data_IF_971307464380
#
_entry.id   IF_971307464380
#
_cell.length_a   1.000
_cell.length_b   1.000
_cell.length_c   1.000
_cell.angle_alpha   90.00
_cell.angle_beta   90.00
_cell.angle_gamma   90.00
#
_symmetry.space_group_name_H-M   'P 1'
#
loop_
_entity.id
_entity.type
_entity.pdbx_description
1 polymer ?
#
# COMPACT_ATOMS: atom_id res chain seq x y z
N UNK A 1 -1.63 -17.01 14.13
CA UNK A 1 -1.64 -15.81 13.02
C UNK A 1 -0.31 -16.45 12.41
N UNK A 2 -0.40 -16.72 11.31
CA UNK A 2 0.28 -17.16 10.10
C UNK A 2 0.91 -16.04 9.76
N UNK A 3 2.57 -16.26 9.76
CA UNK A 3 3.22 -14.36 9.66
C UNK A 3 2.92 -13.68 8.02
N UNK A 4 2.42 -14.25 7.02
CA UNK A 4 2.16 -13.39 5.65
C UNK A 4 0.75 -13.18 6.58
N UNK A 5 0.05 -13.49 7.07
CA UNK A 5 -1.57 -13.00 7.39
C UNK A 5 -1.17 -11.25 8.13
N UNK A 6 -0.25 -11.43 8.93
CA UNK A 6 0.19 -9.90 9.87
C UNK A 6 0.97 -9.18 9.17
N UNK A 7 1.78 -9.43 8.22
CA UNK A 7 2.65 -8.56 7.15
C UNK A 7 1.31 -8.21 6.34
N UNK A 8 0.39 -8.96 5.78
CA UNK A 8 -0.52 -8.34 5.08
C UNK A 8 -2.05 -7.43 5.49
N UNK A 9 -2.13 -7.61 7.08
CA UNK A 9 -2.60 -6.63 8.21
C UNK A 9 -2.01 -5.43 8.07
N UNK A 10 -0.51 -5.24 8.01
CA UNK A 10 0.52 -4.31 8.46
C UNK A 10 0.02 -3.32 7.14
N UNK A 11 0.35 -3.91 5.78
CA UNK A 11 0.15 -3.31 4.45
C UNK A 11 -1.14 -2.47 4.73
N UNK A 12 -2.23 -3.33 4.98
CA UNK A 12 -3.87 -2.67 5.02
C UNK A 12 -3.97 -1.06 6.04
N UNK A 13 -3.20 -1.51 7.53
CA UNK A 13 -3.29 -0.53 8.10
C UNK A 13 -2.19 0.79 7.54
N UNK A 14 -1.13 0.55 7.24
CA UNK A 14 -0.29 1.52 6.62
C UNK A 14 -1.31 2.44 5.42
N UNK A 15 -1.67 1.09 4.61
CA UNK A 15 -2.75 1.69 3.47
C UNK A 15 -3.40 2.78 4.05
N UNK A 16 -4.50 2.27 4.99
CA UNK A 16 -5.50 3.28 5.37
C UNK A 16 -5.19 4.65 6.22
N UNK A 17 -4.22 4.32 7.17
CA UNK A 17 -2.88 5.50 7.65
C UNK A 17 -2.86 6.54 6.28
N UNK A 18 -2.08 6.34 5.06
CA UNK A 18 -1.60 7.10 3.72
C UNK A 18 -2.89 7.65 2.79
N UNK A 19 -4.24 7.12 3.03
CA UNK A 19 -5.32 7.62 2.91
C UNK A 19 -5.48 8.87 3.41
N UNK A 20 -5.69 8.45 4.85
CA UNK A 20 -6.28 9.63 6.04
C UNK A 20 -5.51 10.31 6.06
N UNK A 21 -4.16 10.32 5.73
CA UNK A 21 -3.02 11.51 5.41
C UNK A 21 -3.56 12.83 4.52
N UNK A 22 -4.48 12.35 3.91
CA UNK A 22 -4.68 13.22 2.18
C UNK A 22 -6.25 14.00 3.02
N UNK A 23 -6.88 13.84 3.93
CA UNK A 23 -8.36 14.16 4.20
C UNK A 23 -7.59 15.42 5.45
N UNK A 24 -6.85 14.55 6.14
CA UNK A 24 -6.03 15.68 7.34
C UNK A 24 -5.29 16.91 6.80
N UNK A 25 -4.38 16.77 5.75
CA UNK A 25 -3.40 17.81 5.53
C UNK A 25 -4.39 18.49 3.94
N UNK A 26 -6.05 18.98 4.65
CA UNK A 26 -6.68 20.19 4.22
C UNK A 26 -6.12 21.71 3.84
N UNK A 27 -5.83 21.54 2.27
CA UNK A 27 -5.59 23.05 1.54
C UNK A 27 -4.38 22.79 0.80
N UNK A 28 -3.75 21.43 0.72
CA UNK A 28 -2.28 21.27 0.11
C UNK A 28 -3.15 21.48 -1.53
N UNK A 29 -2.15 21.96 -2.62
CA UNK A 29 -2.94 21.54 -3.67
C UNK A 29 -2.42 20.44 -4.23
N UNK A 30 -2.98 19.34 -4.53
CA UNK A 30 -2.74 18.03 -5.07
C UNK A 30 -1.63 18.13 -6.69
N UNK A 31 -0.84 17.43 -6.19
CA UNK A 31 0.99 17.75 -6.86
C UNK A 31 1.14 15.92 -7.39
N UNK A 32 1.19 15.95 -8.28
CA UNK A 32 1.83 14.58 -9.58
C UNK A 32 2.43 13.35 -8.28
N UNK A 33 3.00 14.09 -7.40
CA UNK A 33 3.43 13.71 -6.48
C UNK A 33 2.78 12.83 -4.97
N UNK A 34 1.63 13.62 -4.58
CA UNK A 34 0.52 12.92 -4.05
C UNK A 34 -0.26 12.47 -4.67
N UNK A 35 -0.62 12.28 -6.09
CA UNK A 35 -1.40 11.53 -6.99
C UNK A 35 -0.60 10.09 -7.13
N UNK A 36 0.69 10.14 -7.10
CA UNK A 36 1.23 8.74 -6.93
C UNK A 36 1.27 7.87 -6.00
N UNK A 37 1.39 8.65 -4.75
CA UNK A 37 1.59 8.37 -3.40
C UNK A 37 0.21 7.71 -3.20
N UNK A 38 -0.93 8.39 -3.48
CA UNK A 38 -2.80 8.02 -3.56
C UNK A 38 -2.80 6.59 -4.33
N UNK A 39 -2.03 6.69 -5.37
CA UNK A 39 -2.33 5.31 -6.42
C UNK A 39 -1.46 4.62 -5.66
N UNK A 40 -0.38 4.52 -5.11
CA UNK A 40 0.37 3.18 -4.28
C UNK A 40 -0.36 2.86 -3.39
N UNK A 41 -0.79 4.09 -2.51
CA UNK A 41 -1.55 3.83 -1.25
C UNK A 41 -2.69 2.63 -1.87
N UNK A 42 -3.39 3.06 -2.65
CA UNK A 42 -4.58 2.01 -3.03
C UNK A 42 -4.36 1.07 -3.60
N UNK A 43 -2.99 0.65 -4.44
CA UNK A 43 -2.94 -0.72 -4.59
C UNK A 43 -2.08 -1.08 -3.64
N UNK A 44 -1.50 -1.12 -2.45
CA UNK A 44 -1.70 -1.65 -1.22
C UNK A 44 -2.62 -1.95 -0.37
N UNK A 45 -3.21 -1.16 -0.61
CA UNK A 45 -4.58 -1.57 0.68
C UNK A 45 -5.50 -2.63 -0.44
N UNK A 46 -5.91 -2.95 -1.41
CA UNK A 46 -6.50 -3.57 -2.12
C UNK A 46 -5.03 -5.11 -1.96
N UNK A 47 -4.00 -5.29 -2.14
CA UNK A 47 -3.35 -6.13 -2.65
C UNK A 47 -3.21 -6.65 -0.64
N UNK A 48 -2.99 -5.82 0.10
CA UNK A 48 -3.50 -6.26 1.90
C UNK A 48 -4.55 -6.49 2.00
N UNK A 49 -5.80 -6.23 1.33
CA UNK A 49 -7.01 -7.03 1.78
C UNK A 49 -6.85 -8.27 0.91
N UNK A 50 -6.62 -8.20 -0.22
CA UNK A 50 -6.59 -9.83 -0.82
C UNK A 50 -5.45 -11.12 -0.27
N UNK A 51 -4.55 -10.63 0.46
CA UNK A 51 -3.78 -11.14 1.08
C UNK A 51 -4.06 -11.71 2.42
N UNK A 52 -5.05 -10.81 3.05
CA UNK A 52 -5.70 -11.14 4.37
C UNK A 52 -6.75 -12.92 4.35
N UNK A 53 -7.59 -12.26 2.85
CA UNK A 53 -8.44 -12.99 2.76
C UNK A 53 -7.86 -14.50 2.22
N UNK A 54 -6.66 -14.42 1.72
CA UNK A 54 -6.17 -15.59 0.96
C UNK A 54 -5.37 -16.64 1.73
N UNK A 55 -4.55 -15.65 2.54
CA UNK A 55 -3.98 -16.68 3.73
C UNK A 55 -4.70 -17.23 4.79
N UNK A 56 -5.96 -17.11 4.54
CA UNK A 56 -7.16 -17.52 5.55
C UNK A 56 -7.43 -18.81 5.12
N UNK A 57 -7.96 -19.00 4.12
CA UNK A 57 -7.77 -20.46 3.01
C UNK A 57 -6.89 -21.04 2.60
N UNK A 58 -5.71 -20.56 2.76
CA UNK A 58 -4.70 -21.27 1.99
C UNK A 58 -3.07 -20.71 3.22
N UNK A 59 -2.77 -21.48 3.78
CA UNK A 59 -1.51 -21.11 4.84
C UNK A 59 -0.44 -21.52 3.59
N UNK A 60 -0.22 -22.18 3.28
CA UNK A 60 1.05 -22.76 2.92
C UNK A 60 1.47 -21.76 1.62
N UNK A 61 1.95 -20.78 1.39
CA UNK A 61 2.07 -19.77 0.55
C UNK A 61 3.88 -20.52 0.11
N UNK A 62 4.11 -21.38 -1.19
CA UNK A 62 5.03 -21.99 -1.42
C UNK A 62 5.27 -21.14 -2.64
N UNK A 63 4.86 -19.97 -3.29
CA UNK A 63 4.78 -19.09 -4.47
C UNK A 63 4.63 -17.71 -3.99
N UNK A 64 5.56 -16.78 -4.20
CA UNK A 64 5.51 -15.74 -4.47
C UNK A 64 4.27 -15.74 -5.60
N UNK A 65 3.08 -16.07 -4.92
CA UNK A 65 1.76 -15.54 -6.49
C UNK A 65 1.98 -13.92 -7.01
N UNK A 66 1.12 -13.70 -7.48
CA UNK A 66 0.62 -12.05 -8.22
C UNK A 66 0.66 -11.00 -7.59
N UNK A 67 0.19 -11.34 -5.82
CA UNK A 67 -0.22 -10.43 -5.09
C UNK A 67 0.99 -9.92 -4.40
N UNK A 68 1.80 -10.66 -4.43
CA UNK A 68 2.82 -10.01 -3.72
C UNK A 68 3.69 -9.33 -4.81
N UNK A 69 3.75 -9.34 -5.77
CA UNK A 69 4.39 -8.45 -6.71
C UNK A 69 3.58 -7.38 -7.38
N UNK A 70 2.14 -7.45 -6.50
CA UNK A 70 1.03 -5.80 -6.81
C UNK A 70 1.33 -5.28 -5.01
N UNK A 71 1.83 -6.03 -4.45
CA UNK A 71 1.93 -5.31 -3.21
C UNK A 71 3.44 -4.60 -3.14
N UNK A 72 4.89 -4.90 -4.02
CA UNK A 72 5.69 -4.46 -4.14
C UNK A 72 5.72 -3.80 -5.25
N UNK A 73 4.49 -3.81 -6.09
CA UNK A 73 4.53 -2.41 -7.30
C UNK A 73 4.21 -1.50 -6.50
N UNK A 74 2.94 -1.62 -5.64
CA UNK A 74 1.83 -0.54 -4.72
C UNK A 74 3.06 0.20 -3.80
N UNK A 75 4.18 -0.71 -3.32
CA UNK A 75 4.93 0.39 -2.17
C UNK A 75 5.81 0.88 -2.89
N UNK A 76 6.63 0.56 -4.42
CA UNK A 76 7.66 1.31 -5.41
C UNK A 76 6.85 2.42 -5.98
N UNK A 77 5.40 2.59 -6.46
CA UNK A 77 4.56 3.60 -6.81
C UNK A 77 4.70 4.53 -5.30
N UNK A 78 4.28 4.15 -4.20
CA UNK A 78 4.55 5.00 -3.18
C UNK A 78 5.26 5.66 -2.43
N UNK A 79 6.64 5.46 -2.64
CA UNK A 79 7.56 5.35 -2.24
C UNK A 79 7.97 6.17 -3.01
N UNK A 80 7.81 6.36 -4.65
CA UNK A 80 8.26 7.16 -5.57
C UNK A 80 7.59 8.38 -5.50
N UNK A 81 6.46 8.36 -5.06
CA UNK A 81 5.37 9.77 -4.58
C UNK A 81 5.80 10.76 -3.64
N UNK A 82 6.31 9.94 -2.44
CA UNK A 82 6.90 10.34 -1.13
C UNK A 82 8.56 11.20 -1.73
N UNK A 83 9.15 10.55 -2.75
CA UNK A 83 10.53 11.13 -2.92
C UNK A 83 10.29 12.28 -3.97
N UNK A 84 9.08 12.15 -5.00
CA UNK A 84 8.98 13.41 -5.37
C UNK A 84 8.11 14.31 -5.27
N UNK A 85 7.21 13.74 -3.82
CA UNK A 85 6.93 15.27 -2.94
C UNK A 85 8.10 15.79 -1.94
N UNK A 86 9.11 15.34 -1.43
CA UNK A 86 9.90 15.89 -0.91
C UNK A 86 11.10 16.14 -2.01
N UNK A 87 11.53 16.04 -3.10
CA UNK A 87 12.48 16.89 -3.94
C UNK A 87 11.19 18.13 -4.47
N UNK A 88 9.81 18.06 -4.20
CA UNK A 88 9.72 18.87 -4.56
C UNK A 88 9.04 20.81 -3.46
N UNK A 89 8.75 19.45 -2.31
CA UNK A 89 8.74 20.95 -1.14
C UNK A 89 9.70 22.24 -0.62
#
# INVERSE_FOLDING_TARGET
MHPSRLVAICFVTVSVLLLAQVGIVGGRPLTAGTALQLLGGAFLLVAGLFGVVRYEENPVVDEYGPTTSLLVFGLVLWAVGLLAQLATA
#
